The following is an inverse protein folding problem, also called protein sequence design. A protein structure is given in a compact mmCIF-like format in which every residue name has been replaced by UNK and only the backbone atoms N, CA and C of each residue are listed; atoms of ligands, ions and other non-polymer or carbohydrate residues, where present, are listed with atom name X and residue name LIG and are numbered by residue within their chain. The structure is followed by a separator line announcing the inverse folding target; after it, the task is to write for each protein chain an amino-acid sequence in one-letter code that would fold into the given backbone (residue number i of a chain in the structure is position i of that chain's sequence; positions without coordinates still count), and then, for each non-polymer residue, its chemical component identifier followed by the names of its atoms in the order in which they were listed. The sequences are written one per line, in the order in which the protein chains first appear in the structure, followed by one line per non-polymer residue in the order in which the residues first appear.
data_IF_271376550123
#
_entry.id   IF_271376550123
#
_cell.length_a   1.000
_cell.length_b   1.000
_cell.length_c   1.000
_cell.angle_alpha   90.00
_cell.angle_beta   90.00
_cell.angle_gamma   90.00
#
_symmetry.space_group_name_H-M   'P 1'
#
loop_
_entity.id
_entity.type
_entity.pdbx_description
1 polymer ?
#
# COMPACT_ATOMS: atom_id res chain seq x y z
N UNK A 1 7.85 -43.30 74.71
CA UNK A 1 8.28 -41.58 74.65
C UNK A 1 9.19 -42.34 73.13
N UNK A 2 8.30 -41.76 71.72
CA UNK A 2 8.86 -42.04 70.83
C UNK A 2 8.26 -40.82 69.81
N UNK A 3 9.18 -39.71 69.56
CA UNK A 3 7.98 -39.15 68.59
C UNK A 3 8.11 -38.88 67.11
N UNK A 4 6.94 -39.15 66.39
CA UNK A 4 6.74 -39.38 65.17
C UNK A 4 6.91 -38.28 64.76
N UNK A 5 8.27 -38.22 63.64
CA UNK A 5 8.06 -37.00 62.81
C UNK A 5 7.00 -37.03 61.65
N UNK A 6 6.88 -35.82 61.75
CA UNK A 6 5.54 -35.69 60.66
C UNK A 6 6.46 -35.13 59.27
N UNK A 7 6.72 -35.33 58.53
CA UNK A 7 7.36 -34.15 57.26
C UNK A 7 6.68 -33.78 56.33
N UNK A 8 6.22 -32.77 56.51
CA UNK A 8 5.42 -31.98 55.98
C UNK A 8 5.60 -32.16 54.48
N UNK A 9 4.19 -31.93 53.47
CA UNK A 9 4.10 -32.60 52.76
C UNK A 9 4.61 -31.69 50.94
N UNK A 10 6.28 -31.20 50.87
CA UNK A 10 6.70 -30.28 50.17
C UNK A 10 6.08 -31.16 48.77
N UNK A 11 5.26 -30.96 48.27
CA UNK A 11 4.87 -31.40 46.78
C UNK A 11 4.13 -30.77 45.81
N UNK A 12 3.23 -30.24 46.45
CA UNK A 12 2.25 -29.86 45.83
C UNK A 12 2.51 -28.10 45.01
N UNK A 13 3.43 -27.24 46.04
CA UNK A 13 3.71 -25.87 45.87
C UNK A 13 4.43 -25.87 44.26
N UNK A 14 5.55 -27.30 44.40
CA UNK A 14 6.50 -27.01 43.10
C UNK A 14 5.71 -27.72 41.71
N UNK A 15 4.69 -27.81 41.60
CA UNK A 15 3.98 -28.24 40.75
C UNK A 15 3.11 -26.88 40.81
N UNK A 16 1.96 -26.39 41.20
CA UNK A 16 1.44 -25.10 41.33
C UNK A 16 2.29 -23.90 40.20
N UNK A 17 3.84 -24.07 41.13
CA UNK A 17 4.31 -22.85 40.56
C UNK A 17 4.88 -23.09 39.22
N UNK A 18 5.22 -24.38 38.68
CA UNK A 18 5.61 -24.35 37.22
C UNK A 18 4.47 -24.46 36.47
N UNK A 19 3.18 -24.66 37.07
CA UNK A 19 1.98 -24.55 36.18
C UNK A 19 2.01 -22.97 35.95
N UNK A 20 2.57 -22.07 37.26
CA UNK A 20 1.97 -20.81 37.00
C UNK A 20 2.93 -20.16 36.27
N UNK A 21 4.21 -20.51 35.92
CA UNK A 21 5.45 -19.81 35.08
C UNK A 21 5.08 -20.85 33.63
N UNK A 22 4.91 -21.86 33.50
CA UNK A 22 4.08 -22.06 31.89
C UNK A 22 2.97 -20.89 31.48
N UNK A 23 2.23 -21.00 32.44
CA UNK A 23 1.21 -19.98 31.76
C UNK A 23 1.78 -18.40 31.69
N UNK A 24 2.37 -17.89 32.52
CA UNK A 24 3.18 -16.49 32.14
C UNK A 24 4.42 -16.97 31.16
N UNK A 25 4.43 -17.90 30.61
CA UNK A 25 5.38 -17.81 29.21
C UNK A 25 4.69 -18.12 28.30
N UNK A 26 3.21 -18.39 28.19
CA UNK A 26 2.41 -18.62 27.00
C UNK A 26 1.58 -17.39 26.86
N UNK A 27 1.43 -16.51 28.08
CA UNK A 27 0.77 -15.35 28.08
C UNK A 27 1.98 -14.54 27.40
N UNK A 28 3.37 -14.55 27.46
CA UNK A 28 4.06 -13.75 27.14
C UNK A 28 4.69 -13.90 25.32
N UNK A 29 4.62 -15.50 24.96
CA UNK A 29 4.41 -15.95 24.03
C UNK A 29 3.96 -15.46 22.75
N UNK A 30 1.71 -15.44 23.74
CA UNK A 30 1.03 -14.64 22.64
C UNK A 30 0.86 -13.42 22.79
N UNK A 31 1.55 -12.57 23.54
CA UNK A 31 1.64 -11.23 23.37
C UNK A 31 2.97 -10.69 22.31
N UNK A 32 3.89 -11.73 22.50
CA UNK A 32 5.14 -11.27 20.84
C UNK A 32 4.42 -12.03 19.69
N UNK A 33 3.27 -13.05 19.86
CA UNK A 33 3.17 -13.22 19.01
C UNK A 33 1.94 -12.34 17.90
N UNK A 34 1.65 -11.64 18.88
CA UNK A 34 0.09 -10.58 18.67
C UNK A 34 1.01 -9.15 17.98
N UNK A 35 1.66 -9.16 18.53
CA UNK A 35 3.00 -7.95 17.97
C UNK A 35 3.58 -8.52 16.58
N UNK A 36 4.54 -9.14 16.14
CA UNK A 36 4.56 -9.58 14.76
C UNK A 36 3.55 -10.03 14.27
N UNK A 37 2.05 -10.43 14.38
CA UNK A 37 1.35 -10.37 13.73
C UNK A 37 0.29 -9.40 13.12
N UNK A 38 0.87 -8.41 14.38
CA UNK A 38 0.29 -6.88 13.79
C UNK A 38 1.38 -6.01 12.62
N UNK A 39 2.50 -6.36 13.29
CA UNK A 39 4.15 -5.68 12.47
C UNK A 39 3.29 -6.32 10.98
N UNK A 40 2.83 -7.81 10.49
CA UNK A 40 2.85 -8.13 9.70
C UNK A 40 1.50 -7.68 8.75
N UNK A 41 0.42 -7.44 9.64
CA UNK A 41 -0.16 -7.36 9.07
C UNK A 41 -0.27 -5.80 8.34
N UNK A 42 0.15 -4.77 9.30
CA UNK A 42 0.33 -3.50 8.71
C UNK A 42 1.63 -3.55 7.57
N UNK A 43 2.33 -4.26 7.99
CA UNK A 43 3.35 -4.17 5.68
C UNK A 43 2.52 -4.69 5.02
N UNK A 44 1.70 -5.82 5.31
CA UNK A 44 0.93 -6.18 4.04
C UNK A 44 -0.35 -4.84 3.68
N UNK A 45 -0.76 -4.29 4.67
CA UNK A 45 -1.48 -2.79 4.64
C UNK A 45 -1.26 -2.33 3.23
N UNK A 46 0.55 -1.98 4.18
CA UNK A 46 0.82 -0.69 3.03
C UNK A 46 1.32 -1.20 1.71
N UNK A 47 1.58 -2.54 1.29
CA UNK A 47 1.34 -3.11 -0.08
C UNK A 47 0.40 -3.38 -0.69
N UNK A 48 -0.45 -3.57 -0.03
CA UNK A 48 -1.95 -3.55 -0.81
C UNK A 48 -2.39 -2.05 -0.79
N UNK A 49 -1.82 -0.89 -0.10
CA UNK A 49 -1.98 0.30 -0.72
C UNK A 49 -1.43 0.78 -2.03
N UNK A 50 -0.40 0.47 -2.02
CA UNK A 50 0.88 0.95 -2.81
C UNK A 50 -0.06 0.09 -4.29
N UNK A 51 0.01 -0.96 -4.45
CA UNK A 51 -0.36 -1.78 -5.35
C UNK A 51 -1.79 -1.44 -6.19
N UNK A 52 -2.70 -1.12 -5.20
CA UNK A 52 -4.10 -0.30 -5.78
C UNK A 52 -3.47 1.14 -6.12
N UNK A 53 -2.59 1.40 -5.85
CA UNK A 53 -2.51 3.06 -6.29
C UNK A 53 -2.17 3.26 -7.81
N UNK A 54 -1.02 2.18 -8.27
CA UNK A 54 -0.11 1.86 -8.94
C UNK A 54 -1.81 1.07 -10.16
N UNK A 55 -2.18 0.57 -9.62
CA UNK A 55 -3.64 -0.27 -11.18
C UNK A 55 -4.53 1.21 -11.33
N UNK A 56 -4.75 2.03 -9.96
CA UNK A 56 -5.43 3.45 -10.44
C UNK A 56 -5.11 3.98 -11.11
N UNK A 57 -3.70 4.30 -10.99
CA UNK A 57 -2.77 5.47 -12.11
C UNK A 57 -3.08 4.38 -13.53
N UNK A 58 -2.65 3.06 -13.97
CA UNK A 58 -2.90 2.96 -14.62
C UNK A 58 -4.15 3.17 -15.60
N UNK A 59 -5.10 2.54 -14.91
CA UNK A 59 -6.34 3.02 -15.61
C UNK A 59 -7.09 4.24 -16.05
N UNK A 60 -6.41 5.08 -15.25
CA UNK A 60 -6.31 6.93 -15.09
C UNK A 60 -5.75 7.32 -16.10
N UNK A 61 -4.61 6.76 -16.26
CA UNK A 61 -3.98 6.87 -17.68
C UNK A 61 -4.53 6.24 -18.78
N UNK A 62 -5.18 5.13 -19.24
CA UNK A 62 -6.08 4.41 -19.97
C UNK A 62 -7.12 5.31 -20.49
N UNK A 63 -7.59 5.76 -19.58
CA UNK A 63 -8.88 6.54 -19.53
C UNK A 63 -8.51 7.44 -20.07
N UNK A 64 -7.52 8.30 -19.60
CA UNK A 64 -7.06 9.74 -19.86
C UNK A 64 -6.80 10.13 -21.16
N UNK A 65 -5.54 8.38 -22.01
CA UNK A 65 -5.37 8.07 -23.35
C UNK A 65 -6.39 8.16 -24.26
N UNK A 66 -7.26 7.04 -23.95
CA UNK A 66 -8.48 6.74 -24.89
C UNK A 66 -9.26 7.73 -24.90
N UNK A 67 -9.78 8.72 -24.06
CA UNK A 67 -10.73 9.68 -24.26
C UNK A 67 -10.16 10.88 -24.67
N UNK A 68 -9.06 11.04 -24.22
CA UNK A 68 -8.67 12.17 -24.51
C UNK A 68 -7.54 12.55 -25.79
N UNK A 69 -7.87 11.80 -26.91
CA UNK A 69 -7.04 11.68 -28.22
C UNK A 69 -7.52 12.88 -28.94
N UNK A 70 -6.56 13.49 -29.19
CA UNK A 70 -6.92 14.86 -30.36
C UNK A 70 -7.22 14.09 -31.93
N UNK A 71 -8.19 13.82 -32.23
CA UNK A 71 -8.13 13.65 -34.02
C UNK A 71 -8.05 14.58 -34.98
N UNK A 72 -8.25 15.93 -34.45
CA UNK A 72 -7.86 17.13 -35.52
C UNK A 72 -6.15 17.03 -35.46
N UNK A 73 -5.45 17.05 -34.49
CA UNK A 73 -4.21 16.81 -34.57
C UNK A 73 -3.39 15.71 -35.46
N UNK A 74 -4.13 14.41 -35.60
CA UNK A 74 -4.13 13.34 -36.05
C UNK A 74 -4.28 13.46 -37.57
N UNK A 75 -5.78 14.68 -37.95
CA UNK A 75 -5.64 14.85 -39.22
C UNK A 75 -4.90 15.56 -39.99
N UNK A 76 -4.46 16.53 -39.59
CA UNK A 76 -3.73 17.89 -40.07
C UNK A 76 -2.08 17.48 -39.91
N UNK A 77 -1.42 16.58 -38.89
CA UNK A 77 -0.01 16.01 -38.71
C UNK A 77 0.52 14.83 -39.02
N UNK A 78 -1.07 13.98 -38.99
CA UNK A 78 -0.45 12.42 -38.84
C UNK A 78 -0.04 12.16 -37.76
N UNK A 79 0.21 12.61 -36.11
CA UNK A 79 0.54 11.88 -35.25
C UNK A 79 -0.54 11.39 -34.62
N UNK A 80 -0.27 11.15 -33.49
CA UNK A 80 -1.45 11.11 -32.15
C UNK A 80 -1.05 12.02 -30.94
N UNK A 81 -2.05 12.89 -30.64
CA UNK A 81 -2.13 13.98 -29.67
C UNK A 81 -2.61 13.26 -28.73
N UNK A 82 -2.60 14.42 -27.84
CA UNK A 82 -3.94 14.36 -26.87
C UNK A 82 -4.18 15.41 -26.03
N UNK A 83 -5.57 16.06 -26.31
CA UNK A 83 -6.16 16.74 -26.09
C UNK A 83 -5.78 17.45 -24.43
N UNK A 84 -4.91 17.54 -23.74
CA UNK A 84 -4.53 18.09 -22.33
C UNK A 84 -5.59 18.27 -21.08
N UNK A 85 -6.68 18.96 -21.98
CA UNK A 85 -7.85 19.50 -21.07
C UNK A 85 -8.50 17.97 -21.17
N UNK A 86 -8.86 17.77 -21.38
CA UNK A 86 -10.05 15.96 -21.75
C UNK A 86 -8.99 15.35 -21.62
N UNK A 87 -8.04 14.74 -21.46
CA UNK A 87 -7.26 13.64 -21.17
C UNK A 87 -6.76 14.01 -19.48
N UNK A 88 -7.12 14.81 -18.94
CA UNK A 88 -6.41 15.50 -17.59
C UNK A 88 -7.54 15.39 -16.91
N UNK A 89 -9.15 15.54 -17.61
CA UNK A 89 -10.42 15.61 -16.95
C UNK A 89 -10.82 14.22 -16.47
N UNK A 90 -10.33 13.34 -17.79
CA UNK A 90 -10.85 11.88 -17.67
C UNK A 90 -9.98 11.52 -16.96
N UNK A 91 -8.90 11.49 -16.62
CA UNK A 91 -7.87 10.70 -15.51
C UNK A 91 -8.20 11.49 -14.37
N UNK A 92 -8.68 12.20 -13.77
CA UNK A 92 -8.66 12.96 -12.54
C UNK A 92 -10.09 12.07 -12.44
N UNK A 93 -11.13 12.17 -13.00
CA UNK A 93 -12.79 11.64 -12.78
C UNK A 93 -12.59 9.85 -12.46
N UNK A 94 -11.77 9.21 -13.27
CA UNK A 94 -11.14 7.97 -12.72
C UNK A 94 -10.50 7.62 -11.09
N UNK A 95 -9.07 8.81 -10.97
CA UNK A 95 -8.66 8.82 -10.00
C UNK A 95 -9.30 9.36 -8.36
N UNK A 96 -10.11 10.42 -9.03
CA UNK A 96 -11.03 10.62 -7.93
C UNK A 96 -12.33 9.75 -7.45
N UNK A 97 -13.07 8.88 -8.34
CA UNK A 97 -13.91 7.70 -8.23
C UNK A 97 -13.34 6.73 -7.24
N UNK A 98 -12.08 6.25 -7.36
CA UNK A 98 -11.33 5.22 -6.70
C UNK A 98 -10.92 5.85 -5.55
N UNK A 99 -10.58 7.12 -5.02
CA UNK A 99 -10.47 7.42 -3.83
C UNK A 99 -11.31 8.03 -3.27
N UNK A 100 -12.95 7.95 -3.63
CA UNK A 100 -14.13 7.82 -2.94
C UNK A 100 -14.64 6.60 -2.78
N UNK A 101 -14.37 5.16 -3.79
CA UNK A 101 -14.77 4.45 -3.15
C UNK A 101 -13.82 3.87 -1.74
N UNK A 102 -12.56 4.36 -1.96
CA UNK A 102 -12.02 3.75 -0.54
C UNK A 102 -11.95 4.92 0.64
N UNK A 103 -12.97 5.75 0.61
CA UNK A 103 -12.97 6.62 1.99
C UNK A 103 -11.98 7.74 1.65
N UNK A 104 -10.54 7.78 0.86
CA UNK A 104 -9.59 8.40 1.12
C UNK A 104 -10.27 9.89 0.69
N UNK A 105 -10.33 10.67 2.03
CA UNK A 105 -10.08 12.05 2.29
C UNK A 105 -9.15 12.85 2.33
N UNK A 106 -9.40 14.19 2.43
CA UNK A 106 -7.94 15.04 2.62
C UNK A 106 -7.00 14.79 1.81
N UNK A 107 -6.46 14.19 0.91
CA UNK A 107 -5.75 14.21 -0.31
C UNK A 107 -5.97 14.64 -1.78
N UNK A 108 -5.27 15.48 -2.40
CA UNK A 108 -5.52 15.79 -3.91
C UNK A 108 -4.56 15.03 -4.53
N UNK A 109 -4.71 14.63 -5.35
CA UNK A 109 -4.35 13.78 -7.05
C UNK A 109 -3.79 14.68 -7.25
N UNK A 110 -2.48 14.71 -7.90
CA UNK A 110 -1.58 15.61 -9.06
C UNK A 110 -1.68 14.78 -10.10
N UNK A 111 -2.17 15.33 -11.59
CA UNK A 111 -2.10 14.44 -12.49
C UNK A 111 -1.22 15.13 -13.64
N UNK A 112 -0.37 14.80 -14.41
CA UNK A 112 -0.31 15.45 -15.74
C UNK A 112 0.13 14.55 -17.10
N UNK A 113 -0.44 15.40 -17.96
CA UNK A 113 -0.55 14.56 -19.32
C UNK A 113 0.31 15.07 -20.02
N UNK A 114 1.33 14.86 -20.88
CA UNK A 114 2.06 14.94 -21.69
C UNK A 114 1.40 14.74 -23.23
N UNK A 115 1.64 16.14 -24.00
CA UNK A 115 0.50 16.06 -25.02
C UNK A 115 1.22 15.38 -26.63
N UNK A 116 2.73 16.37 -26.29
CA UNK A 116 3.59 15.24 -27.27
C UNK A 116 3.63 14.35 -27.70
N UNK A 117 3.47 13.83 -28.92
CA UNK A 117 3.86 12.42 -29.36
C UNK A 117 4.77 11.92 -29.51
N UNK A 118 6.04 12.66 -29.46
CA UNK A 118 7.14 12.11 -28.90
C UNK A 118 7.75 12.26 -27.38
N UNK A 119 6.79 12.26 -26.41
CA UNK A 119 6.92 11.83 -25.50
C UNK A 119 7.89 13.43 -24.63
N UNK A 120 8.45 13.57 -23.50
CA UNK A 120 9.10 14.23 -22.79
C UNK A 120 9.06 14.43 -21.57
N UNK A 121 9.48 15.35 -20.69
CA UNK A 121 9.23 15.88 -19.13
C UNK A 121 8.34 16.86 -19.08
N UNK A 122 7.75 16.82 -18.00
CA UNK A 122 7.08 18.04 -17.10
C UNK A 122 8.13 18.38 -16.23
N UNK A 123 8.39 19.59 -15.84
CA UNK A 123 9.25 19.74 -14.64
C UNK A 123 8.63 19.69 -13.65
N UNK A 124 9.87 19.14 -12.62
CA UNK A 124 8.36 18.89 -11.11
C UNK A 124 7.97 17.83 -10.45
N UNK A 125 7.85 16.96 -11.78
CA UNK A 125 7.05 15.97 -11.91
C UNK A 125 7.49 14.47 -13.17
N UNK A 126 7.19 13.23 -11.90
CA UNK A 126 6.46 13.24 -10.66
C UNK A 126 7.47 14.11 -9.45
N UNK A 127 6.96 14.14 -7.98
CA UNK A 127 7.76 14.98 -7.66
C UNK A 127 8.47 14.77 -6.71
N UNK A 128 9.01 13.40 -6.40
CA UNK A 128 9.97 12.70 -6.11
C UNK A 128 10.38 11.52 -7.07
N UNK A 129 11.39 11.34 -7.53
CA UNK A 129 11.59 10.02 -8.72
C UNK A 129 10.95 8.87 -7.82
N UNK A 130 10.41 7.72 -8.77
CA UNK A 130 10.10 6.63 -7.89
C UNK A 130 10.64 6.02 -8.34
N UNK A 131 11.70 5.31 -7.46
CA UNK A 131 11.73 3.37 -8.45
C UNK A 131 11.18 2.79 -8.77
N UNK A 132 10.97 2.62 -9.78
CA UNK A 132 10.68 1.63 -10.66
C UNK A 132 11.53 0.68 -10.63
N UNK A 133 10.71 -0.75 -10.36
CA UNK A 133 11.57 -2.23 -10.11
C UNK A 133 12.66 -2.53 -11.19
N UNK A 134 13.41 -3.44 -11.07
CA UNK A 134 14.35 -3.26 -12.19
C UNK A 134 13.28 -4.07 -13.24
N UNK A 135 13.23 -2.80 -14.52
CA UNK A 135 13.10 -3.86 -16.07
C UNK A 135 11.69 -2.81 -15.78
N UNK A 136 11.24 -1.57 -15.35
CA UNK A 136 10.01 -0.97 -15.76
C UNK A 136 10.76 0.41 -16.10
N UNK A 137 11.29 0.72 -17.11
CA UNK A 137 11.80 1.64 -17.32
C UNK A 137 11.65 2.94 -16.38
N UNK A 138 12.84 3.82 -16.73
CA UNK A 138 13.16 5.02 -15.34
C UNK A 138 11.83 6.06 -16.23
N UNK A 139 11.53 7.01 -15.69
CA UNK A 139 11.17 8.22 -16.18
C UNK A 139 11.88 9.33 -15.90
N UNK A 140 12.91 9.27 -16.58
CA UNK A 140 13.81 10.17 -16.43
C UNK A 140 13.65 11.41 -17.45
#
# INVERSE_FOLDING_TARGET
MIPFSLKAFSGNGMIIERKAQSAVWGLLSILVLVVIAGGLVDIYRLYAARNWAYSVAQEAALAGASRGRDWDAVLNTGFIQLDQAVASYEAQNVVNSAMQARGIIGYTSSIRVLPDPFGGTISGFPPRPVRLGDGLSDWS
#
